data_IF_582274824359
#
_entry.id   IF_582274824359
#
_cell.length_a   1.000
_cell.length_b   1.000
_cell.length_c   1.000
_cell.angle_alpha   90.00
_cell.angle_beta   90.00
_cell.angle_gamma   90.00
#
_symmetry.space_group_name_H-M   'P 1'
#
loop_
_entity.id
_entity.type
_entity.pdbx_description
1 polymer ?
#
# COMPACT_ATOMS: atom_id res chain seq x y z
N UNK A 1 -7.28 -5.36 -17.32
CA UNK A 1 -6.49 -6.47 -17.73
C UNK A 1 -6.30 -6.54 -18.94
N UNK A 2 -7.32 -6.27 -20.07
CA UNK A 2 -6.98 -6.25 -21.12
C UNK A 2 -6.02 -5.49 -21.91
N UNK A 3 -6.08 -3.77 -20.90
CA UNK A 3 -4.96 -3.09 -21.83
C UNK A 3 -3.40 -3.60 -21.07
N UNK A 4 -3.29 -4.37 -19.98
CA UNK A 4 -1.98 -5.13 -19.09
C UNK A 4 -1.90 -5.96 -20.55
N UNK A 5 -2.86 -6.84 -20.41
CA UNK A 5 -2.37 -8.01 -21.58
C UNK A 5 -1.46 -7.39 -23.38
N UNK A 6 -2.55 -6.55 -23.60
CA UNK A 6 -2.01 -5.81 -24.60
C UNK A 6 -0.36 -5.12 -24.55
N UNK A 7 -0.11 -4.67 -23.39
CA UNK A 7 1.04 -4.32 -22.61
C UNK A 7 1.99 -5.03 -22.96
N UNK A 8 1.83 -5.97 -22.21
CA UNK A 8 2.23 -7.22 -21.42
C UNK A 8 3.04 -8.02 -23.10
N UNK A 9 1.99 -7.96 -24.19
CA UNK A 9 2.18 -8.76 -25.45
C UNK A 9 2.76 -7.93 -25.85
N UNK A 10 2.85 -6.69 -26.58
CA UNK A 10 3.48 -5.66 -26.87
C UNK A 10 4.54 -5.26 -27.10
N UNK A 11 4.97 -5.38 -25.48
CA UNK A 11 6.36 -5.18 -24.80
C UNK A 11 7.27 -6.60 -25.04
N UNK A 12 6.93 -7.45 -24.75
CA UNK A 12 7.38 -8.93 -25.05
C UNK A 12 7.51 -9.36 -26.64
N UNK A 13 6.77 -8.53 -27.86
CA UNK A 13 7.23 -8.56 -29.02
C UNK A 13 8.31 -7.35 -29.36
N UNK A 14 8.30 -6.55 -28.52
CA UNK A 14 8.91 -5.20 -29.17
C UNK A 14 10.24 -4.75 -28.50
N UNK A 15 10.49 -5.57 -27.61
CA UNK A 15 11.76 -5.04 -26.52
C UNK A 15 12.94 -5.95 -26.86
N UNK A 16 14.18 -5.62 -26.29
CA UNK A 16 15.50 -6.39 -25.86
C UNK A 16 16.14 -6.47 -24.84
N UNK A 17 16.60 -7.42 -24.95
CA UNK A 17 17.29 -8.00 -23.52
C UNK A 17 18.34 -6.87 -23.49
N UNK A 18 19.08 -6.13 -24.59
CA UNK A 18 19.73 -4.87 -24.00
C UNK A 18 19.74 -3.91 -23.19
N UNK A 19 18.24 -3.72 -23.49
CA UNK A 19 17.80 -2.55 -22.58
C UNK A 19 17.76 -2.73 -21.28
N UNK A 20 18.04 -4.07 -20.18
CA UNK A 20 18.23 -4.16 -18.66
C UNK A 20 19.19 -4.45 -18.38
N UNK A 21 20.49 -4.12 -19.86
CA UNK A 21 22.00 -3.88 -19.18
C UNK A 21 22.14 -2.98 -19.11
N UNK A 22 23.25 -2.25 -17.72
CA UNK A 22 23.31 -3.11 -17.10
C UNK A 22 22.27 -4.10 -15.97
N UNK A 23 22.14 -4.90 -15.24
CA UNK A 23 21.00 -5.71 -14.92
C UNK A 23 21.48 -5.11 -13.50
N UNK A 24 22.12 -4.37 -13.25
CA UNK A 24 22.84 -3.07 -11.69
C UNK A 24 23.25 -2.26 -11.97
N UNK A 25 23.02 -1.32 -11.06
CA UNK A 25 23.69 0.25 -11.11
C UNK A 25 25.42 -0.26 -10.98
N UNK A 26 25.85 0.45 -12.10
CA UNK A 26 27.49 0.78 -12.16
C UNK A 26 28.32 0.90 -10.60
N UNK A 27 29.18 0.60 -10.33
CA UNK A 27 29.80 0.59 -8.80
C UNK A 27 28.97 0.73 -7.95
N UNK A 28 27.79 0.05 -7.54
CA UNK A 28 27.19 -0.32 -6.44
C UNK A 28 27.18 -1.97 -6.62
N UNK A 29 27.14 -2.79 -5.04
CA UNK A 29 26.51 -3.92 -5.10
C UNK A 29 25.52 -4.61 -5.27
N UNK A 30 25.60 -5.25 -5.86
CA UNK A 30 23.93 -6.20 -6.03
C UNK A 30 23.09 -6.38 -5.18
N UNK A 31 23.90 -7.08 -4.45
CA UNK A 31 22.96 -7.19 -3.12
C UNK A 31 22.61 -5.42 -2.17
N UNK A 32 23.35 -4.93 -2.04
CA UNK A 32 23.26 -3.54 -1.86
C UNK A 32 21.68 -3.27 -2.85
N UNK A 33 21.82 -3.21 -4.09
CA UNK A 33 20.41 -3.03 -4.81
C UNK A 33 19.17 -3.45 -4.51
N UNK A 34 19.43 -5.03 -3.98
CA UNK A 34 17.86 -5.48 -3.96
C UNK A 34 18.19 -5.66 -2.26
N UNK A 35 18.56 -4.88 -1.59
CA UNK A 35 18.37 -4.84 0.06
C UNK A 35 17.73 -3.23 -0.02
N UNK A 36 17.84 -2.11 -0.81
CA UNK A 36 17.62 -1.11 -1.14
C UNK A 36 16.14 -1.22 -1.66
N UNK A 37 15.77 -2.13 -2.67
CA UNK A 37 14.31 -2.32 -3.06
C UNK A 37 13.42 -3.12 -2.16
N UNK A 38 13.96 -4.26 -1.30
CA UNK A 38 13.46 -4.73 -0.27
C UNK A 38 12.65 -4.14 0.11
N UNK A 39 12.99 -2.33 0.90
CA UNK A 39 12.84 -1.84 1.79
C UNK A 39 11.07 -1.06 1.25
N UNK A 40 11.38 -0.85 0.26
CA UNK A 40 9.96 -0.23 -0.55
C UNK A 40 8.73 -1.10 -1.23
N UNK A 41 9.12 -2.33 -1.35
CA UNK A 41 8.45 -3.77 -1.72
C UNK A 41 7.03 -3.63 -0.50
N UNK A 42 7.67 -4.11 0.62
CA UNK A 42 5.99 -4.01 1.67
C UNK A 42 5.12 -3.18 1.06
N UNK A 43 5.68 -1.74 0.89
CA UNK A 43 4.70 -0.29 0.83
C UNK A 43 3.87 -0.83 -1.05
N UNK A 44 4.19 -1.54 -1.73
CA UNK A 44 3.97 -1.70 -2.59
C UNK A 44 3.16 -3.36 -3.02
N UNK A 45 3.15 -3.93 -2.23
CA UNK A 45 2.83 -5.10 -1.72
C UNK A 45 1.41 -4.93 -0.94
N UNK A 46 1.37 -3.98 -0.38
CA UNK A 46 0.28 -4.07 0.63
C UNK A 46 -1.02 -3.62 0.03
N UNK A 47 -2.13 -4.14 0.64
CA UNK A 47 -3.44 -4.17 -0.07
C UNK A 47 -4.46 -5.25 -0.06
N UNK A 48 -3.97 -6.46 0.68
CA UNK A 48 -4.28 -7.92 0.67
C UNK A 48 -5.29 -7.68 1.93
N UNK A 49 -4.90 -7.21 2.97
CA UNK A 49 -5.49 -6.84 4.13
C UNK A 49 -6.70 -5.68 3.64
N UNK A 50 -6.74 -5.23 3.04
CA UNK A 50 -8.12 -4.48 2.48
C UNK A 50 -9.53 -5.69 2.61
N UNK A 51 -9.20 -6.96 1.99
CA UNK A 51 -9.83 -7.79 2.32
C UNK A 51 -10.77 -8.21 3.59
N UNK A 52 -10.13 -8.13 4.57
CA UNK A 52 -10.41 -8.07 6.14
C UNK A 52 -11.13 -6.86 6.46
N UNK A 53 -10.53 -5.80 6.19
CA UNK A 53 -11.36 -4.34 6.52
C UNK A 53 -12.48 -4.19 5.77
N UNK A 54 -13.27 -4.71 4.62
CA UNK A 54 -14.15 -5.36 4.13
C UNK A 54 -15.16 -6.63 4.41
N UNK A 55 -14.53 -7.23 5.40
CA UNK A 55 -15.59 -8.17 5.48
C UNK A 55 -17.03 -8.25 6.02
N UNK A 56 -17.10 -7.29 6.52
CA UNK A 56 -18.56 -6.84 7.24
C UNK A 56 -19.66 -6.48 6.44
N UNK A 57 -18.93 -6.09 5.10
CA UNK A 57 -19.99 -5.95 3.92
C UNK A 57 -19.80 -7.21 2.86
N UNK A 58 -19.33 -8.19 3.45
CA UNK A 58 -19.51 -9.50 2.53
C UNK A 58 -20.78 -9.78 2.56
N UNK A 59 -21.72 -10.41 1.03
CA UNK A 59 -22.93 -10.87 1.16
C UNK A 59 -23.10 -12.11 2.54
N UNK A 60 -24.54 -11.74 2.71
CA UNK A 60 -25.11 -13.07 3.56
C UNK A 60 -24.83 -14.33 3.41
N UNK A 61 -24.22 -15.62 4.41
CA UNK A 61 -23.81 -16.24 4.05
C UNK A 61 -22.51 -16.74 3.51
N UNK A 62 -21.76 -15.63 3.35
CA UNK A 62 -20.26 -15.85 3.01
C UNK A 62 -19.42 -16.37 3.21
N UNK A 63 -18.90 -17.69 3.21
CA UNK A 63 -17.83 -18.59 4.08
C UNK A 63 -16.40 -17.84 4.24
N UNK A 64 -16.32 -18.04 5.62
CA UNK A 64 -15.02 -17.20 6.36
C UNK A 64 -13.81 -17.58 5.33
N UNK A 65 -13.77 -19.19 4.70
CA UNK A 65 -12.60 -19.59 4.97
C UNK A 65 -12.60 -18.97 3.11
N UNK A 66 -13.40 -18.74 2.52
CA UNK A 66 -12.78 -18.04 1.31
C UNK A 66 -12.30 -16.75 1.19
N UNK A 67 -12.47 -15.86 2.48
CA UNK A 67 -11.80 -14.33 3.01
C UNK A 67 -10.09 -14.80 2.87
N UNK A 68 -9.54 -15.96 3.15
CA UNK A 68 -7.91 -16.36 3.01
C UNK A 68 -7.73 -17.03 1.84
N UNK A 69 -8.49 -17.52 0.98
CA UNK A 69 -8.65 -17.68 -0.54
C UNK A 69 -8.51 -16.48 -1.13
N UNK A 70 -9.39 -15.46 -0.99
CA UNK A 70 -9.08 -14.14 -1.58
C UNK A 70 -8.24 -13.49 -1.09
N UNK A 71 -7.17 -13.18 0.06
CA UNK A 71 -5.94 -13.01 0.49
C UNK A 71 -4.66 -13.97 -0.02
N UNK A 72 -4.64 -14.92 -0.07
CA UNK A 72 -3.57 -15.51 -1.06
C UNK A 72 -3.54 -15.17 -2.22
N UNK A 73 -4.81 -15.03 -3.02
CA UNK A 73 -5.07 -14.81 -4.59
C UNK A 73 -5.19 -13.94 -5.05
N UNK A 74 -5.11 -12.34 -4.10
CA UNK A 74 -4.61 -11.10 -4.35
C UNK A 74 -3.25 -11.10 -4.23
N UNK A 75 -2.73 -11.70 -3.21
CA UNK A 75 -0.80 -11.76 -3.21
C UNK A 75 -0.34 -12.08 -4.04
N UNK A 76 -0.63 -13.44 -4.76
CA UNK A 76 -0.37 -14.13 -5.64
C UNK A 76 -0.54 -13.39 -6.95
N UNK A 77 -1.65 -12.80 -7.19
CA UNK A 77 -1.83 -11.95 -8.66
C UNK A 77 -1.00 -10.76 -8.47
N UNK A 78 -1.02 -9.87 -7.29
CA UNK A 78 -0.32 -8.53 -7.06
C UNK A 78 1.50 -8.96 -7.56
N UNK A 79 2.15 -10.47 -6.98
CA UNK A 79 3.31 -10.80 -6.95
C UNK A 79 3.48 -10.66 -8.65
N UNK A 80 2.93 -11.66 -9.46
CA UNK A 80 2.86 -12.21 -10.71
C UNK A 80 2.61 -10.95 -11.34
N UNK A 81 1.77 -10.18 -10.97
CA UNK A 81 1.54 -7.98 -12.00
C UNK A 81 3.07 -7.77 -11.66
N UNK A 82 3.75 -7.47 -10.55
CA UNK A 82 4.65 -6.65 -10.23
C UNK A 82 5.89 -7.55 -11.12
N UNK A 83 6.04 -9.07 -11.24
CA UNK A 83 7.23 -9.49 -11.68
C UNK A 83 6.93 -9.20 -13.37
N UNK A 84 5.64 -9.58 -13.54
CA UNK A 84 5.43 -8.90 -15.17
C UNK A 84 5.93 -7.75 -15.87
N UNK A 85 5.26 -6.85 -15.12
CA UNK A 85 5.35 -5.68 -15.64
C UNK A 85 6.75 -4.84 -15.18
N UNK A 86 7.71 -5.26 -14.40
CA UNK A 86 9.07 -4.79 -13.93
C UNK A 86 9.91 -5.42 -15.18
N UNK A 87 9.84 -6.87 -15.57
CA UNK A 87 10.29 -7.54 -16.58
C UNK A 87 9.98 -6.95 -18.34
N UNK A 88 8.80 -6.90 -18.01
CA UNK A 88 8.08 -5.65 -19.68
C UNK A 88 9.17 -4.51 -19.58
N UNK A 89 9.02 -3.54 -18.89
CA UNK A 89 9.12 -2.21 -18.64
C UNK A 89 10.59 -1.94 -19.02
N UNK A 90 11.81 -3.26 -17.91
CA UNK A 90 12.64 -3.17 -18.13
C UNK A 90 13.56 -3.77 -19.94
N UNK A 91 12.43 -4.40 -20.28
CA UNK A 91 12.54 -5.28 -21.33
C UNK A 91 12.31 -4.41 -22.58
N UNK A 92 11.10 -3.12 -22.64
CA UNK A 92 10.49 -2.31 -23.95
C UNK A 92 12.29 -1.36 -23.59
N UNK A 93 12.38 -0.39 -22.84
CA UNK A 93 13.05 0.69 -22.20
C UNK A 93 14.22 0.34 -21.10
N UNK A 94 15.41 1.29 -22.10
CA UNK A 94 16.70 1.23 -20.63
C UNK A 94 15.84 1.94 -19.10
N UNK A 95 16.34 1.20 -18.57
CA UNK A 95 16.22 1.66 -17.05
C UNK A 95 16.77 2.59 -16.38
N UNK A 96 17.87 3.25 -16.96
CA UNK A 96 18.84 4.05 -16.35
C UNK A 96 18.01 5.43 -16.88
N UNK A 97 17.34 5.83 -18.74
CA UNK A 97 16.82 6.61 -18.97
C UNK A 97 15.69 7.05 -17.67
N UNK A 98 15.14 6.10 -17.54
CA UNK A 98 13.74 6.01 -16.66
C UNK A 98 13.75 6.81 -15.68
N UNK A 99 14.90 6.41 -14.73
CA UNK A 99 15.03 6.65 -13.95
C UNK A 99 16.15 8.07 -13.70
N UNK A 100 16.89 8.39 -14.53
CA UNK A 100 17.37 9.49 -14.64
C UNK A 100 16.16 10.81 -15.05
N UNK A 101 15.19 10.60 -15.18
CA UNK A 101 13.96 11.54 -15.32
C UNK A 101 14.24 12.22 -16.77
N UNK A 102 14.93 11.72 -18.05
CA UNK A 102 15.25 12.51 -19.37
C UNK A 102 13.94 12.27 -20.32
N UNK A 103 12.86 11.26 -19.72
CA UNK A 103 11.89 10.86 -20.26
C UNK A 103 10.58 10.76 -19.90
N UNK A 104 9.56 11.35 -19.85
CA UNK A 104 8.37 10.91 -19.86
C UNK A 104 7.99 9.32 -19.73
N UNK A 105 7.25 8.59 -19.19
CA UNK A 105 6.67 7.28 -19.30
C UNK A 105 5.98 7.04 -21.20
N UNK A 106 5.04 8.16 -20.92
CA UNK A 106 4.72 8.05 -22.56
C UNK A 106 5.32 8.32 -23.24
N UNK A 107 6.28 9.50 -23.75
CA UNK A 107 7.46 9.54 -24.86
C UNK A 107 8.19 7.97 -25.04
N UNK A 108 8.54 7.48 -23.54
CA UNK A 108 9.61 6.24 -23.69
C UNK A 108 8.34 5.54 -24.69
N UNK A 109 7.30 5.37 -23.92
CA UNK A 109 6.09 4.28 -24.93
C UNK A 109 5.95 4.31 -25.93
N UNK A 110 5.87 5.72 -26.56
CA UNK A 110 5.66 5.95 -27.84
C UNK A 110 6.58 5.85 -28.32
N UNK A 111 7.79 5.78 -28.23
CA UNK A 111 9.11 5.50 -28.70
C UNK A 111 9.30 3.89 -28.94
N UNK A 112 9.13 3.25 -28.19
CA UNK A 112 9.32 1.86 -27.56
C UNK A 112 8.04 0.86 -28.83
N UNK A 113 6.87 1.61 -29.33
CA UNK A 113 6.11 1.18 -29.77
C UNK A 113 5.90 1.02 -31.29
N UNK A 114 6.29 2.98 -31.64
CA UNK A 114 6.15 2.93 -32.55
C UNK A 114 4.95 3.55 -33.03
N UNK A 115 3.68 4.17 -31.93
CA UNK A 115 2.81 4.06 -31.99
C UNK A 115 2.29 5.37 -30.89
N UNK A 116 1.72 6.42 -31.33
CA UNK A 116 1.11 7.15 -30.27
C UNK A 116 -0.28 6.95 -29.75
N UNK A 117 -1.06 6.37 -30.40
CA UNK A 117 -2.23 5.70 -30.16
C UNK A 117 -2.23 4.24 -29.51
N UNK A 118 -1.01 3.60 -29.42
CA UNK A 118 -1.45 2.83 -28.29
C UNK A 118 -0.42 3.16 -27.65
N UNK A 119 0.43 4.13 -27.49
CA UNK A 119 1.35 4.44 -26.19
C UNK A 119 -0.19 5.47 -25.02
N UNK A 120 -1.55 6.28 -26.00
CA UNK A 120 -2.49 7.02 -24.79
C UNK A 120 -3.30 6.05 -24.55
N UNK A 121 -3.78 4.79 -25.21
CA UNK A 121 -4.56 3.70 -25.04
C UNK A 121 -3.70 3.09 -23.51
N UNK A 122 -2.83 2.83 -23.56
CA UNK A 122 -1.56 2.00 -22.20
C UNK A 122 -1.95 3.51 -21.09
N UNK A 123 -1.91 4.50 -21.47
CA UNK A 123 -1.69 5.30 -20.49
C UNK A 123 -3.53 5.78 -19.64
N UNK A 124 -4.17 5.63 -20.78
CA UNK A 124 -5.28 5.55 -20.47
C UNK A 124 -5.93 4.62 -19.38
N UNK A 125 -5.47 3.12 -19.83
CA UNK A 125 -5.38 1.99 -19.29
C UNK A 125 -5.29 2.05 -17.68
N UNK A 126 -3.58 2.74 -17.63
CA UNK A 126 -2.93 2.97 -15.77
C UNK A 126 -3.77 3.51 -15.40
N UNK A 127 -3.79 4.95 -16.23
CA UNK A 127 -5.20 6.05 -15.45
C UNK A 127 -6.46 5.47 -14.74
N UNK A 128 -7.04 4.98 -15.78
CA UNK A 128 -8.26 3.93 -15.06
C UNK A 128 -7.83 2.86 -14.15
N UNK A 129 -7.16 2.08 -14.38
CA UNK A 129 -6.37 1.29 -13.12
C UNK A 129 -6.03 1.79 -11.66
N UNK A 130 -5.42 2.89 -11.86
CA UNK A 130 -4.88 4.17 -10.44
C UNK A 130 -6.48 4.65 -9.82
N UNK A 131 -7.46 5.24 -10.67
CA UNK A 131 -8.55 5.49 -10.18
C UNK A 131 -9.60 4.27 -9.28
N UNK A 132 -9.43 2.80 -9.99
CA UNK A 132 -10.01 1.91 -9.17
C UNK A 132 -8.99 1.55 -7.94
N UNK A 133 -7.78 1.60 -8.02
CA UNK A 133 -7.18 1.10 -7.16
C UNK A 133 -6.92 2.22 -5.65
N UNK A 134 -7.15 3.86 -6.35
CA UNK A 134 -7.57 4.59 -5.33
C UNK A 134 -8.93 4.76 -4.29
N UNK A 135 -10.10 4.57 -5.50
CA UNK A 135 -11.17 4.36 -4.87
C UNK A 135 -11.08 2.95 -3.67
N UNK A 136 -10.72 1.93 -4.60
CA UNK A 136 -10.45 0.75 -2.98
C UNK A 136 -9.98 1.26 -1.87
N UNK A 137 -8.91 1.55 -2.15
CA UNK A 137 -7.84 2.03 -1.05
C UNK A 137 -8.74 3.26 -0.29
N UNK A 138 -8.79 4.32 -0.68
CA UNK A 138 -10.22 5.25 -0.04
C UNK A 138 -11.35 4.43 1.17
N UNK A 139 -12.02 3.55 -0.11
CA UNK A 139 -12.61 2.76 0.93
C UNK A 139 -12.52 1.50 2.36
N UNK A 140 -11.40 1.36 2.00
CA UNK A 140 -10.50 0.65 2.95
C UNK A 140 -10.15 1.37 3.66
N UNK A 141 -9.55 2.45 3.82
CA UNK A 141 -9.29 3.37 5.18
C UNK A 141 -10.29 4.34 5.79
N UNK A 142 -11.32 4.71 4.75
CA UNK A 142 -12.49 5.12 5.72
C UNK A 142 -13.27 4.16 6.66
N UNK A 143 -13.36 2.69 6.24
CA UNK A 143 -13.92 1.67 7.38
C UNK A 143 -12.89 1.46 8.05
N UNK A 144 -11.89 1.67 8.33
CA UNK A 144 -10.72 1.49 9.11
C UNK A 144 -11.08 2.44 10.52
N UNK A 145 -11.04 4.06 9.75
CA UNK A 145 -11.71 4.96 10.68
C UNK A 145 -12.93 4.85 11.14
N UNK A 146 -13.87 4.28 10.32
CA UNK A 146 -15.24 4.00 11.10
C UNK A 146 -15.23 2.64 11.98
N UNK A 147 -14.50 1.71 12.04
CA UNK A 147 -14.24 0.63 13.20
C UNK A 147 -13.37 1.32 14.30
N UNK A 148 -12.21 2.13 14.14
CA UNK A 148 -11.59 2.66 15.23
C UNK A 148 -12.41 3.92 16.06
N UNK A 149 -13.25 4.86 14.99
CA UNK A 149 -14.45 5.06 16.07
C UNK A 149 -15.68 4.83 16.83
N UNK A 150 -16.15 3.73 16.56
CA UNK A 150 -17.03 2.61 16.77
C UNK A 150 -16.28 1.94 18.29
N UNK A 151 -15.08 2.10 18.17
CA UNK A 151 -14.02 1.44 19.34
C UNK A 151 -13.34 2.58 20.72
N UNK A 152 -14.10 3.98 20.44
CA UNK A 152 -14.17 4.80 21.21
C UNK A 152 -12.34 5.12 21.00
N UNK A 153 -11.98 4.57 20.30
CA UNK A 153 -10.57 5.51 19.86
C UNK A 153 -10.04 6.52 19.40
N UNK A 154 -10.98 6.69 18.69
CA UNK A 154 -10.74 8.44 18.54
C UNK A 154 -12.25 8.65 18.59
N UNK A 155 -12.46 10.03 18.17
CA UNK A 155 -13.93 10.91 18.54
C UNK A 155 -15.05 9.83 17.90
N UNK A 156 -15.69 9.19 18.83
CA UNK A 156 -16.87 8.83 18.36
C UNK A 156 -18.05 9.23 16.99
N UNK A 157 -17.98 10.33 16.43
CA UNK A 157 -17.79 11.02 15.39
C UNK A 157 -18.03 9.77 14.17
N UNK A 158 -16.34 9.37 14.05
CA UNK A 158 -16.31 8.66 13.23
C UNK A 158 -17.16 7.48 12.72
N UNK A 159 -17.63 6.80 14.32
CA UNK A 159 -18.30 5.51 14.17
C UNK A 159 -19.46 6.10 14.02
N UNK A 160 -19.80 7.00 13.05
CA UNK A 160 -21.61 7.47 13.03
C UNK A 160 -21.96 6.81 11.45
N UNK A 161 -22.63 6.41 11.15
CA UNK A 161 -23.03 6.30 9.38
C UNK A 161 -25.13 6.99 9.93
N UNK A 162 -24.90 7.51 8.70
CA UNK A 162 -26.18 8.15 7.32
C UNK A 162 -27.00 7.60 8.08
N UNK A 163 -28.10 7.65 8.33
CA UNK A 163 -29.66 7.27 8.49
C UNK A 163 -29.37 6.83 7.13
N UNK A 164 -29.97 7.90 6.03
CA UNK A 164 -30.41 7.07 4.64
C UNK A 164 -29.93 6.87 3.91
N UNK A 165 -28.79 6.51 3.92
CA UNK A 165 -27.23 6.13 3.19
C UNK A 165 -26.91 5.29 3.59
N UNK A 166 -26.44 4.80 5.11
CA UNK A 166 -25.80 3.73 5.90
C UNK A 166 -24.25 4.18 5.45
N UNK A 167 -23.59 4.83 5.03
CA UNK A 167 -22.20 5.19 5.14
C UNK A 167 -21.91 5.98 5.91
N UNK A 168 -20.59 5.85 6.23
CA UNK A 168 -19.83 6.82 7.56
C UNK A 168 -19.23 8.00 7.28
N UNK A 169 -20.14 8.76 6.94
CA UNK A 169 -19.93 10.28 6.18
C UNK A 169 -18.56 10.81 6.97
N UNK A 170 -18.73 11.37 8.29
CA UNK A 170 -17.51 11.57 8.86
C UNK A 170 -16.13 11.40 8.32
N UNK A 171 -16.29 10.09 8.51
CA UNK A 171 -14.87 9.32 8.40
C UNK A 171 -14.51 9.39 6.82
N UNK A 172 -15.34 9.37 5.46
CA UNK A 172 -15.22 9.85 4.31
C UNK A 172 -14.68 11.27 4.13
N UNK A 173 -15.73 12.32 4.77
CA UNK A 173 -15.19 13.47 4.91
C UNK A 173 -14.18 13.72 4.97
N UNK A 174 -13.52 13.07 6.28
CA UNK A 174 -12.12 13.27 6.79
C UNK A 174 -10.45 13.14 5.98
N UNK A 175 -11.15 11.50 5.69
CA UNK A 175 -10.10 11.03 4.82
C UNK A 175 -10.41 11.69 3.27
N UNK A 176 -11.27 11.88 2.54
CA UNK A 176 -11.20 13.26 1.78
C UNK A 176 -10.60 14.34 1.91
N UNK A 177 -10.54 15.21 3.03
CA UNK A 177 -9.83 16.34 3.43
C UNK A 177 -8.26 16.12 3.37
N UNK A 178 -8.02 15.12 3.89
CA UNK A 178 -6.91 14.56 3.89
C UNK A 178 -6.33 14.36 2.52
N UNK A 179 -6.85 13.32 1.54
CA UNK A 179 -6.55 13.41 0.32
C UNK A 179 -5.85 14.66 -0.90
N UNK A 180 -7.12 15.12 -0.37
CA UNK A 180 -7.27 16.65 -0.94
C UNK A 180 -5.98 17.48 -0.48
N UNK A 181 -5.35 17.55 0.80
CA UNK A 181 -4.06 18.31 1.51
C UNK A 181 -3.30 17.56 0.81
N UNK A 182 -2.88 16.19 0.69
CA UNK A 182 -2.01 15.53 -0.06
C UNK A 182 -1.70 15.62 -1.20
N UNK A 183 -2.60 16.02 -2.31
CA UNK A 183 -2.34 16.31 -3.34
C UNK A 183 -2.43 18.09 -3.60
N UNK A 184 -2.23 18.88 -2.62
CA UNK A 184 -1.35 19.88 -2.52
C UNK A 184 0.12 20.31 -2.54
N UNK A 185 0.50 19.14 -1.80
CA UNK A 185 2.04 19.02 -1.54
C UNK A 185 2.69 18.54 -3.23
N UNK A 186 2.21 17.77 -3.70
CA UNK A 186 2.88 17.58 -5.31
C UNK A 186 3.79 16.45 -5.62
N UNK A 187 4.70 16.54 -6.03
CA UNK A 187 5.68 15.06 -6.10
C UNK A 187 6.60 14.77 -5.34
N UNK A 188 7.07 15.76 -4.16
CA UNK A 188 7.53 15.55 -3.19
C UNK A 188 7.47 15.04 -2.20
N UNK A 189 6.08 15.03 -1.83
CA UNK A 189 5.58 14.39 -0.67
C UNK A 189 6.03 12.60 -0.91
N UNK A 190 5.88 12.29 -2.34
CA UNK A 190 5.81 11.12 -2.64
C UNK A 190 6.80 9.66 -1.73
N UNK A 191 7.93 10.22 -1.72
CA UNK A 191 8.31 9.58 -1.57
C UNK A 191 8.67 9.55 0.23
N UNK A 192 8.09 10.52 1.21
CA UNK A 192 8.49 10.29 2.42
C UNK A 192 6.91 9.71 2.59
N UNK A 193 5.90 9.80 1.89
CA UNK A 193 4.85 8.88 2.10
C UNK A 193 4.54 7.33 2.12
N UNK A 194 5.46 7.18 0.68
CA UNK A 194 5.98 5.42 0.33
C UNK A 194 6.83 4.73 1.68
N UNK A 195 7.55 5.85 1.93
CA UNK A 195 8.74 5.18 3.28
C UNK A 195 7.72 5.19 4.80
N UNK A 196 7.28 6.09 4.93
CA UNK A 196 6.69 6.48 6.37
C UNK A 196 5.07 5.34 6.26
N UNK A 197 4.81 5.23 5.18
CA UNK A 197 3.93 3.96 4.49
C UNK A 197 4.36 2.53 4.98
N UNK A 198 5.49 2.33 4.54
CA UNK A 198 6.15 0.95 4.51
C UNK A 198 6.38 0.69 5.81
N UNK A 199 7.31 1.79 7.15
CA UNK A 199 6.95 1.55 8.42
C UNK A 199 5.53 1.46 9.10
N UNK A 200 4.43 2.18 8.20
CA UNK A 200 3.52 1.71 9.07
C UNK A 200 2.75 0.52 8.88
N UNK A 201 2.87 -0.11 7.32
CA UNK A 201 2.70 -1.14 7.25
C UNK A 201 2.80 -2.31 8.24
N UNK A 202 4.30 -2.25 8.33
CA UNK A 202 5.26 -3.56 8.87
C UNK A 202 5.09 -2.58 10.67
N UNK A 203 4.69 -2.05 11.12
CA UNK A 203 3.66 -1.96 12.48
C UNK A 203 2.60 -2.40 12.57
N UNK A 204 1.92 -2.49 11.37
CA UNK A 204 0.85 -2.74 11.66
C UNK A 204 0.62 -4.43 11.20
N UNK A 205 1.38 -4.97 10.39
CA UNK A 205 2.09 -6.57 10.37
C UNK A 205 2.31 -6.80 11.65
N UNK A 206 3.36 -6.39 12.34
CA UNK A 206 3.64 -6.53 13.69
C UNK A 206 3.07 -6.64 14.55
N UNK A 207 1.84 -5.81 14.72
CA UNK A 207 0.77 -6.03 15.28
C UNK A 207 -0.39 -6.54 15.70
N UNK A 208 -0.50 -7.08 14.06
CA UNK A 208 -1.19 -8.33 14.23
C UNK A 208 -0.77 -9.50 14.55
N UNK A 209 0.31 -9.72 13.92
CA UNK A 209 0.97 -10.98 14.69
C UNK A 209 1.17 -11.12 16.13
N UNK A 210 1.66 -10.11 16.77
CA UNK A 210 2.04 -9.82 17.84
C UNK A 210 0.31 -10.15 18.60
N UNK A 211 -0.55 -9.48 18.38
CA UNK A 211 -2.15 -10.00 19.06
C UNK A 211 -2.29 -11.43 19.00
N UNK A 212 -2.24 -12.16 17.54
CA UNK A 212 -2.50 -13.18 17.66
C UNK A 212 -1.47 -13.92 18.74
N UNK A 213 -0.46 -14.17 18.80
CA UNK A 213 0.54 -14.91 19.78
C UNK A 213 -0.19 -14.38 20.92
N UNK A 214 -0.20 -13.09 21.25
CA UNK A 214 -1.17 -13.02 22.95
C UNK A 214 -2.10 -13.29 22.73
N UNK A 215 -3.22 -13.73 21.94
CA UNK A 215 -4.32 -14.73 22.16
C UNK A 215 -4.06 -16.11 22.34
N UNK A 216 -2.93 -16.84 22.46
CA UNK A 216 -2.49 -17.98 22.81
C UNK A 216 -2.84 -19.17 22.33
N UNK A 217 -3.38 -18.57 20.65
CA UNK A 217 -3.94 -19.71 19.54
C UNK A 217 -2.71 -20.54 19.41
N UNK A 218 -2.84 -21.92 19.70
CA UNK A 218 -1.95 -23.00 19.52
C UNK A 218 -1.87 -23.68 17.94
N UNK A 219 -1.15 -23.85 17.52
CA UNK A 219 -1.11 -24.89 15.77
C UNK A 219 -0.02 -24.14 14.90
N UNK A 220 -0.17 -24.80 13.80
CA UNK A 220 0.46 -24.09 12.65
C UNK A 220 0.56 -22.94 12.58
N UNK A 221 -0.49 -22.22 12.58
CA UNK A 221 -0.20 -20.74 12.51
C UNK A 221 0.05 -19.78 13.49
N UNK A 222 0.65 -20.26 14.82
CA UNK A 222 1.40 -19.64 15.81
C UNK A 222 3.05 -19.71 15.06
N UNK A 223 3.63 -20.32 14.56
CA UNK A 223 4.68 -20.47 13.68
C UNK A 223 4.62 -19.57 12.89
N UNK A 224 3.87 -19.81 12.26
CA UNK A 224 3.61 -18.61 10.58
C UNK A 224 3.53 -17.12 11.52
N UNK A 225 3.01 -16.77 12.84
CA UNK A 225 2.73 -15.99 13.69
C UNK A 225 4.26 -15.06 13.92
N UNK A 226 4.83 -15.98 14.71
CA UNK A 226 6.34 -15.54 14.62
C UNK A 226 7.16 -15.34 13.74
N UNK A 227 6.71 -16.12 12.60
CA UNK A 227 8.04 -15.94 10.99
C UNK A 227 7.16 -14.30 11.02
N UNK A 228 5.90 -14.16 10.95
CA UNK A 228 5.67 -12.66 10.54
C UNK A 228 5.94 -11.56 11.73
N UNK A 229 6.04 -11.66 13.03
CA UNK A 229 6.99 -10.69 13.74
C UNK A 229 8.50 -10.83 13.77
N UNK A 230 8.93 -11.20 13.27
CA UNK A 230 10.42 -11.55 12.75
C UNK A 230 10.33 -10.40 11.80
N UNK A 231 10.27 -10.75 10.66
CA UNK A 231 10.20 -10.57 9.49
C UNK A 231 9.65 -8.89 9.58
N UNK A 232 8.76 -8.48 10.20
CA UNK A 232 7.74 -6.93 10.07
C UNK A 232 8.29 -6.49 11.23
N UNK A 233 9.60 -6.90 12.31
CA UNK A 233 10.38 -6.07 12.97
C UNK A 233 11.51 -5.58 12.32
N UNK A 234 12.06 -6.83 11.49
CA UNK A 234 13.11 -6.40 10.55
C UNK A 234 12.95 -5.65 9.69
N UNK A 235 11.85 -5.40 9.11
CA UNK A 235 11.12 -4.31 7.89
C UNK A 235 11.08 -2.82 8.90
N UNK A 236 11.00 -2.42 10.02
CA UNK A 236 10.38 -1.60 10.84
C UNK A 236 12.36 -1.10 11.27
N UNK A 237 12.74 -2.06 11.58
CA UNK A 237 14.36 -2.01 12.06
C UNK A 237 15.00 -1.42 11.26
N UNK A 238 15.08 -1.40 9.67
CA UNK A 238 15.59 -1.32 8.73
C UNK A 238 15.43 -0.12 8.67
N UNK A 239 14.33 0.61 8.25
CA UNK A 239 13.29 2.09 8.50
C UNK A 239 14.50 3.16 9.17
N UNK A 240 14.25 2.12 10.78
CA UNK A 240 14.33 3.23 12.18
C UNK A 240 15.95 2.99 12.22
N UNK A 241 16.69 2.11 11.91
CA UNK A 241 17.92 2.14 12.38
C UNK A 241 19.23 3.13 11.21
N UNK A 242 19.56 4.48 12.16
CA UNK A 242 20.29 4.89 10.92
C UNK A 242 21.59 4.47 10.18
N UNK A 243 22.07 3.15 10.70
CA UNK A 243 23.16 2.94 10.61
C UNK A 243 22.88 1.46 9.25
N UNK A 244 21.78 1.64 9.32
CA UNK A 244 21.51 0.89 8.08
C UNK A 244 21.05 1.63 6.76
N UNK A 245 21.41 1.36 5.28
CA UNK A 245 21.37 1.85 4.34
C UNK A 245 19.85 2.22 3.71
N UNK A 246 19.34 3.29 3.53
CA UNK A 246 17.95 3.47 3.41
C UNK A 246 17.02 3.63 4.16
N UNK A 247 17.64 3.79 5.69
CA UNK A 247 17.10 4.71 6.83
C UNK A 247 16.24 5.93 6.53
N UNK A 248 15.44 6.48 7.42
CA UNK A 248 14.78 7.27 7.32
C UNK A 248 15.71 8.80 7.06
N UNK A 249 15.39 9.32 6.19
CA UNK A 249 15.85 10.67 5.88
C UNK A 249 15.15 11.61 6.98
N UNK A 250 15.66 13.01 7.07
CA UNK A 250 15.41 13.87 7.82
C UNK A 250 13.39 14.10 7.32
N UNK A 251 13.35 14.22 6.33
CA UNK A 251 12.05 14.40 5.71
C UNK A 251 10.96 13.26 5.84
N UNK A 252 11.77 11.78 6.20
CA UNK A 252 10.48 10.70 6.51
C UNK A 252 10.45 10.60 8.07
N UNK A 253 11.22 11.49 8.80
CA UNK A 253 11.67 11.39 9.95
C UNK A 253 10.85 12.59 10.31
N UNK A 254 10.25 13.61 9.79
CA UNK A 254 9.31 14.80 10.01
C UNK A 254 8.02 14.17 9.45
N UNK A 255 7.94 13.50 8.73
CA UNK A 255 6.74 13.22 8.25
C UNK A 255 5.84 12.09 8.94
N UNK A 256 6.57 11.20 9.75
CA UNK A 256 6.82 10.34 10.76
C UNK A 256 6.22 11.04 11.95
N UNK A 257 7.03 12.07 12.31
CA UNK A 257 6.46 12.34 13.60
C UNK A 257 5.14 13.39 13.49
N UNK A 258 4.76 14.06 12.33
CA UNK A 258 3.86 14.88 12.27
C UNK A 258 2.62 13.98 11.91
N UNK A 259 2.54 12.47 11.63
CA UNK A 259 1.74 11.65 11.37
C UNK A 259 1.25 11.04 13.06
N UNK A 260 2.70 10.75 13.54
CA UNK A 260 2.22 10.25 14.83
C UNK A 260 1.81 11.41 16.15
N UNK A 261 2.14 12.28 15.80
CA UNK A 261 1.64 13.49 16.49
C UNK A 261 0.23 13.72 16.52
N UNK A 262 -0.17 13.84 14.91
CA UNK A 262 -1.98 14.03 14.58
C UNK A 262 -2.26 13.00 14.95
N UNK A 263 -1.91 11.70 14.97
CA UNK A 263 -2.83 10.21 15.95
C UNK A 263 -2.70 10.34 16.90
N UNK A 264 -1.79 11.32 17.79
CA UNK A 264 -1.97 11.39 19.15
C UNK A 264 -2.88 12.34 19.57
N UNK A 265 -2.51 13.46 18.74
CA UNK A 265 -4.22 14.61 18.87
C UNK A 265 -5.62 13.98 19.12
N UNK A 266 -5.56 13.04 17.75
CA UNK A 266 -6.96 12.79 17.88
C UNK A 266 -7.83 11.23 18.99
N UNK A 267 -6.45 10.77 19.16
CA UNK A 267 -6.13 9.68 20.83
C UNK A 267 -6.61 10.62 21.94
N UNK A 268 -5.78 11.49 22.38
CA UNK A 268 -6.39 12.80 23.20
C UNK A 268 -7.76 13.44 23.28
N UNK A 269 -7.79 13.60 21.85
CA UNK A 269 -9.57 14.26 21.85
C UNK A 269 -9.96 13.45 22.21
N UNK A 270 -10.19 12.15 22.28
CA UNK A 270 -11.37 11.43 22.66
C UNK A 270 -11.89 11.77 23.63
N UNK A 271 -13.60 12.07 23.68
CA UNK A 271 -14.38 11.55 24.55
C UNK A 271 -13.98 10.92 26.22
N UNK A 272 -13.52 10.88 26.79
CA UNK A 272 -13.85 9.89 28.17
C UNK A 272 -14.93 9.40 28.30
N UNK A 273 -15.29 8.36 27.91
CA UNK A 273 -16.48 7.59 27.79
C UNK A 273 -16.99 7.14 29.68
N UNK A 274 -18.10 7.81 30.13
CA UNK A 274 -18.24 7.36 31.10
C UNK A 274 -18.76 5.78 31.55
N UNK A 275 -18.24 4.96 32.85
CA UNK A 275 -18.07 3.46 32.57
C UNK A 275 -19.72 3.02 32.81
N UNK A 276 -20.55 3.87 32.75
CA UNK A 276 -21.57 3.36 32.55
C UNK A 276 -22.58 3.30 31.14
N UNK A 277 -22.22 3.50 30.44
CA UNK A 277 -22.59 3.94 28.67
C UNK A 277 -22.53 2.45 28.24
N UNK A 278 -24.16 2.09 27.98
CA UNK A 278 -24.08 0.68 27.56
C UNK A 278 -22.97 0.48 26.34
N UNK A 279 -22.43 -0.77 26.07
CA UNK A 279 -22.16 -1.39 24.67
C UNK A 279 -22.92 -1.46 23.58
N UNK A 280 -22.71 -0.82 22.33
CA UNK A 280 -23.86 -0.62 21.39
C UNK A 280 -23.67 -2.08 20.95
N UNK A 281 -24.75 -2.59 20.72
CA UNK A 281 -25.12 -4.57 20.57
C UNK A 281 -24.35 -4.58 18.84
N UNK A 282 -24.24 -5.31 18.82
CA UNK A 282 -23.36 -5.94 17.36
C UNK A 282 -24.36 -6.02 16.66
#
# INVERSE_FOLDING_TARGET
>A
LATFAIFTLLGFAKGSSANMQPLFAPGRSALLGVFLVLQIVPYFMTGFESVAKGSEEAKPGFDPRNFTTAIYASLFAGFLFYVIIIAVVTYVYPWQEIVSGHVRTEVAFERAFGSHAIAQLILFGAFLSLLKIFNGNFVASTRMLYAIGRRDLVHPSLGRVHAAFGTPVVAISLMAAFTVAAAMFGDAILVPITEVGSLAVGVGWLSACAAYIARRQSGESAAMAYLGVAVSAAIVLMKVVPAVPGSFTAAEWTAFVAWSALGLVFWLARPRRNSNSPVPAR
#
